data_IF_361273002771
#
_entry.id   IF_361273002771
#
_cell.length_a   1.000
_cell.length_b   1.000
_cell.length_c   1.000
_cell.angle_alpha   90.00
_cell.angle_beta   90.00
_cell.angle_gamma   90.00
#
_symmetry.space_group_name_H-M   'P 1'
#
loop_
_entity.id
_entity.type
_entity.pdbx_description
1 polymer ?
#
# COMPACT_ATOMS: atom_id res chain seq x y z
N UNK A 1 -15.29 54.53 -40.53
CA UNK A 1 -16.47 54.55 -39.71
C UNK A 1 -16.65 52.60 -39.75
N UNK A 2 -16.43 52.48 -38.78
CA UNK A 2 -17.59 51.50 -38.05
C UNK A 2 -18.47 51.17 -39.69
N UNK A 3 -18.34 49.15 -39.33
CA UNK A 3 -19.38 48.36 -39.68
C UNK A 3 -19.48 47.15 -38.90
N UNK A 4 -20.22 46.88 -37.94
CA UNK A 4 -20.42 45.46 -37.31
C UNK A 4 -20.66 44.93 -37.90
N UNK A 5 -20.41 43.41 -37.78
CA UNK A 5 -21.34 41.97 -38.15
C UNK A 5 -21.28 41.19 -36.81
N UNK A 6 -22.45 41.12 -36.24
CA UNK A 6 -22.37 40.22 -35.32
C UNK A 6 -22.68 38.65 -35.52
N UNK A 7 -22.07 37.38 -34.92
CA UNK A 7 -22.94 36.21 -34.99
C UNK A 7 -23.87 35.43 -34.33
N UNK A 8 -24.84 35.53 -35.18
CA UNK A 8 -26.06 34.63 -35.05
C UNK A 8 -26.27 33.07 -35.58
N UNK A 9 -24.84 32.33 -35.21
CA UNK A 9 -24.64 30.73 -34.92
C UNK A 9 -23.93 30.38 -34.05
N UNK A 10 -25.21 29.92 -33.09
CA UNK A 10 -24.40 29.23 -31.93
C UNK A 10 -25.63 28.90 -31.02
N UNK A 11 -26.72 28.78 -31.10
CA UNK A 11 -27.87 28.32 -30.50
C UNK A 11 -28.79 26.96 -30.45
N UNK A 12 -28.36 26.30 -31.91
CA UNK A 12 -29.04 25.03 -32.14
C UNK A 12 -28.56 23.65 -32.17
N UNK A 13 -27.66 23.44 -31.10
CA UNK A 13 -26.56 22.09 -31.02
C UNK A 13 -26.50 21.54 -29.20
N UNK A 14 -27.45 22.11 -28.62
CA UNK A 14 -27.92 21.95 -27.35
C UNK A 14 -28.90 20.82 -27.05
N UNK A 15 -29.60 20.20 -28.12
CA UNK A 15 -31.60 19.44 -28.16
C UNK A 15 -31.19 17.69 -28.34
N UNK A 16 -30.09 17.36 -28.69
CA UNK A 16 -30.01 15.88 -29.20
C UNK A 16 -29.08 15.47 -28.61
N UNK A 17 -29.26 14.93 -26.70
CA UNK A 17 -28.18 13.89 -25.87
C UNK A 17 -29.16 13.52 -24.67
N UNK A 18 -30.32 12.94 -25.06
CA UNK A 18 -30.96 13.27 -23.82
C UNK A 18 -32.07 11.80 -24.44
N UNK A 19 -30.72 11.05 -25.12
CA UNK A 19 -32.10 9.31 -24.81
C UNK A 19 -30.82 8.62 -25.37
N UNK A 20 -30.21 7.65 -24.45
CA UNK A 20 -29.72 6.54 -24.44
C UNK A 20 -28.91 5.99 -23.63
N UNK A 21 -29.06 5.70 -22.13
CA UNK A 21 -28.12 4.26 -21.00
C UNK A 21 -29.61 3.93 -20.17
N UNK A 22 -30.26 2.82 -21.04
CA UNK A 22 -30.99 1.99 -20.03
C UNK A 22 -30.01 0.86 -19.36
N UNK A 23 -29.72 1.05 -18.33
CA UNK A 23 -28.84 -0.14 -18.02
C UNK A 23 -29.63 -1.26 -17.89
N UNK A 24 -28.97 -2.73 -18.07
CA UNK A 24 -29.69 -3.77 -19.09
C UNK A 24 -29.81 -4.39 -17.27
N UNK A 25 -30.88 -4.95 -17.26
CA UNK A 25 -31.46 -5.70 -16.44
C UNK A 25 -30.60 -7.50 -15.97
N UNK A 26 -30.57 -7.30 -14.78
CA UNK A 26 -29.72 -8.87 -14.55
C UNK A 26 -30.53 -9.84 -15.01
N UNK A 27 -30.09 -10.33 -15.43
CA UNK A 27 -30.71 -12.01 -16.17
C UNK A 27 -30.25 -13.24 -15.24
N UNK A 28 -31.45 -13.74 -14.53
CA UNK A 28 -30.93 -14.38 -13.30
C UNK A 28 -30.73 -15.76 -14.59
N UNK A 29 -29.41 -16.36 -14.14
CA UNK A 29 -29.94 -18.31 -15.51
C UNK A 29 -29.86 -18.80 -14.38
N UNK A 30 -31.08 -19.32 -14.29
CA UNK A 30 -30.99 -20.46 -13.57
C UNK A 30 -30.19 -21.80 -14.16
N UNK A 31 -29.46 -22.40 -13.36
CA UNK A 31 -28.63 -23.52 -13.65
C UNK A 31 -29.44 -24.65 -13.09
N UNK A 32 -30.30 -25.53 -14.13
CA UNK A 32 -30.75 -26.53 -13.93
C UNK A 32 -29.82 -27.41 -13.35
N UNK A 33 -30.06 -28.04 -11.56
CA UNK A 33 -29.31 -28.62 -11.37
C UNK A 33 -30.00 -30.10 -11.48
N UNK A 34 -29.24 -31.09 -12.12
CA UNK A 34 -29.81 -32.51 -12.24
C UNK A 34 -29.53 -33.20 -11.10
N UNK A 35 -30.67 -33.46 -10.34
CA UNK A 35 -30.60 -34.65 -9.59
C UNK A 35 -30.54 -35.86 -10.04
N UNK A 36 -29.32 -36.75 -10.23
CA UNK A 36 -29.74 -37.88 -10.65
C UNK A 36 -29.99 -38.62 -9.75
N UNK A 37 -31.52 -38.89 -10.01
CA UNK A 37 -31.92 -40.02 -8.99
C UNK A 37 -31.62 -41.47 -9.55
N UNK A 38 -30.60 -42.02 -9.36
CA UNK A 38 -30.58 -43.49 -9.41
C UNK A 38 -31.91 -44.69 -8.73
N UNK A 39 -32.96 -45.11 -9.75
CA UNK A 39 -33.31 -45.82 -9.82
C UNK A 39 -33.39 -46.89 -9.71
N UNK A 40 -33.13 -47.67 -8.19
CA UNK A 40 -32.75 -49.13 -8.60
C UNK A 40 -33.87 -49.63 -8.03
N UNK A 41 -34.06 -50.44 -9.02
CA UNK A 41 -35.85 -51.42 -9.45
C UNK A 41 -35.17 -53.33 -9.48
N UNK A 42 -34.73 -53.72 -7.87
CA UNK A 42 -34.58 -54.58 -8.38
C UNK A 42 -35.43 -55.40 -7.18
N UNK A 43 -36.75 -56.32 -8.23
CA UNK A 43 -37.15 -57.81 -7.63
C UNK A 43 -37.24 -58.11 -6.48
N UNK A 44 -38.49 -58.47 -5.86
CA UNK A 44 -39.61 -59.41 -4.86
C UNK A 44 -39.10 -60.41 -5.02
N UNK A 45 -38.22 -61.03 -3.98
CA UNK A 45 -38.03 -62.55 -3.78
C UNK A 45 -38.78 -62.56 -2.36
N UNK A 46 -39.66 -62.92 -1.50
CA UNK A 46 -40.38 -63.46 -0.59
C UNK A 46 -38.93 -64.63 0.01
N UNK A 47 -38.21 -64.18 0.74
CA UNK A 47 -37.61 -64.96 1.82
C UNK A 47 -37.58 -64.53 2.79
N UNK A 48 -38.92 -65.87 4.06
CA UNK A 48 -38.89 -65.19 5.43
C UNK A 48 -37.78 -66.01 6.29
N UNK A 49 -36.99 -64.67 6.63
CA UNK A 49 -35.79 -65.18 7.77
C UNK A 49 -36.34 -63.85 8.62
N UNK A 50 -35.76 -64.47 9.97
CA UNK A 50 -36.14 -64.13 11.21
C UNK A 50 -34.58 -63.25 11.05
N UNK A 51 -35.19 -61.61 11.46
CA UNK A 51 -33.50 -60.99 10.91
C UNK A 51 -33.71 -60.26 12.82
N UNK A 52 -32.63 -60.80 13.59
CA UNK A 52 -32.07 -60.17 14.78
C UNK A 52 -32.64 -58.55 14.90
N UNK A 53 -33.05 -58.11 15.50
CA UNK A 53 -32.78 -56.24 15.36
C UNK A 53 -31.94 -56.31 16.67
N UNK A 54 -30.87 -56.10 15.58
CA UNK A 54 -29.90 -55.23 16.58
C UNK A 54 -29.97 -54.31 16.73
N UNK A 55 -30.34 -53.10 17.24
CA UNK A 55 -30.63 -51.82 18.03
C UNK A 55 -28.92 -51.42 17.49
N UNK A 56 -28.32 -51.08 16.37
CA UNK A 56 -26.74 -50.71 16.30
C UNK A 56 -27.30 -48.96 16.53
N UNK A 57 -26.59 -48.77 17.55
CA UNK A 57 -26.64 -47.33 18.50
C UNK A 57 -25.82 -46.74 18.12
N UNK A 58 -25.81 -45.89 17.01
CA UNK A 58 -25.47 -44.58 16.28
C UNK A 58 -24.55 -44.08 17.07
N UNK A 59 -23.43 -44.24 18.11
CA UNK A 59 -22.93 -43.21 18.89
C UNK A 59 -22.22 -42.30 17.74
N UNK A 60 -22.56 -41.49 17.63
CA UNK A 60 -21.78 -39.95 16.90
C UNK A 60 -21.18 -39.97 17.42
N UNK A 61 -19.39 -40.43 17.78
CA UNK A 61 -18.35 -39.59 18.58
C UNK A 61 -18.35 -38.49 17.81
N UNK A 62 -18.78 -37.50 18.41
CA UNK A 62 -18.51 -36.03 17.89
C UNK A 62 -16.59 -36.06 18.46
N UNK A 63 -15.89 -36.08 17.61
CA UNK A 63 -14.70 -35.93 18.07
C UNK A 63 -14.35 -34.58 19.23
N UNK A 64 -13.84 -34.66 20.23
CA UNK A 64 -13.37 -33.66 21.41
C UNK A 64 -12.60 -33.01 20.53
N UNK A 65 -12.64 -31.67 19.80
CA UNK A 65 -11.63 -30.83 18.90
C UNK A 65 -10.42 -30.81 19.80
N UNK A 66 -9.20 -30.96 19.14
CA UNK A 66 -8.08 -31.58 19.60
C UNK A 66 -7.35 -30.57 19.98
N UNK A 67 -6.83 -29.90 21.34
CA UNK A 67 -6.81 -29.21 22.11
C UNK A 67 -5.24 -27.73 21.09
N UNK A 68 -5.64 -26.69 20.97
CA UNK A 68 -5.06 -25.93 19.69
C UNK A 68 -4.11 -25.73 20.68
N UNK A 69 -3.16 -25.91 19.46
CA UNK A 69 -1.72 -26.14 19.46
C UNK A 69 -0.94 -24.51 20.56
N UNK A 70 -0.14 -24.90 21.63
CA UNK A 70 0.35 -23.92 21.94
C UNK A 70 0.53 -22.96 21.32
N UNK A 71 0.38 -21.52 21.23
CA UNK A 71 0.89 -20.38 20.46
C UNK A 71 2.06 -19.86 21.13
N UNK A 72 2.72 -19.90 20.09
CA UNK A 72 4.43 -19.63 19.89
C UNK A 72 4.20 -18.59 20.47
N UNK A 73 5.60 -18.67 21.26
CA UNK A 73 6.25 -17.43 21.61
C UNK A 73 6.10 -15.68 20.88
N UNK A 74 5.81 -15.25 21.46
CA UNK A 74 5.44 -14.09 20.61
C UNK A 74 6.18 -12.78 21.41
N UNK A 75 6.62 -12.78 22.23
CA UNK A 75 7.52 -11.80 22.76
C UNK A 75 8.41 -11.31 22.26
N UNK A 76 9.69 -12.12 21.19
CA UNK A 76 11.02 -10.65 20.13
C UNK A 76 9.48 -10.54 18.96
N UNK A 77 8.12 -10.89 18.49
CA UNK A 77 7.39 -10.14 17.66
C UNK A 77 6.80 -8.57 18.44
N UNK A 78 6.77 -8.91 19.78
CA UNK A 78 6.30 -7.40 20.47
C UNK A 78 7.28 -6.86 20.50
N UNK A 79 8.17 -7.27 20.81
CA UNK A 79 9.71 -6.15 21.28
C UNK A 79 9.95 -5.54 20.13
N UNK A 80 10.15 -6.25 18.61
CA UNK A 80 10.13 -5.71 17.12
C UNK A 80 8.76 -4.65 17.43
N UNK A 81 7.82 -4.35 17.31
CA UNK A 81 7.01 -4.12 17.21
C UNK A 81 6.63 -2.93 18.07
N UNK A 82 7.03 -3.05 19.59
CA UNK A 82 7.40 -1.78 20.30
C UNK A 82 8.32 -0.91 20.07
N UNK A 83 9.43 -1.07 19.71
CA UNK A 83 10.48 -0.69 18.80
C UNK A 83 10.70 0.04 17.47
N UNK A 84 9.42 -0.24 16.80
CA UNK A 84 8.96 0.27 15.54
C UNK A 84 8.17 1.61 15.95
N UNK A 85 7.94 2.01 14.81
CA UNK A 85 7.29 3.45 14.22
C UNK A 85 5.51 3.28 14.29
N UNK A 86 5.27 2.03 14.51
CA UNK A 86 3.60 1.79 14.46
C UNK A 86 2.82 1.80 16.00
N UNK A 87 4.59 1.14 17.06
CA UNK A 87 3.93 1.16 18.79
C UNK A 87 3.60 2.62 19.14
N UNK A 88 4.72 3.67 18.73
CA UNK A 88 4.43 5.11 19.89
C UNK A 88 4.74 5.45 18.82
N UNK A 89 3.74 6.79 18.18
CA UNK A 89 3.86 7.19 17.00
C UNK A 89 2.62 8.21 17.46
N UNK A 90 2.85 9.19 18.78
CA UNK A 90 1.73 9.88 19.18
C UNK A 90 3.17 10.88 18.81
N UNK A 91 2.28 12.29 18.11
CA UNK A 91 3.33 13.44 17.65
C UNK A 91 1.78 14.81 17.10
N UNK A 92 2.87 16.07 17.80
CA UNK A 92 1.41 17.22 17.55
C UNK A 92 1.51 17.59 16.52
N UNK A 93 2.46 17.06 15.66
CA UNK A 93 1.96 17.17 14.09
C UNK A 93 2.24 16.12 13.01
N UNK A 94 1.44 14.80 14.01
CA UNK A 94 0.60 14.05 12.87
C UNK A 94 -0.69 14.06 12.95
N UNK A 95 -1.10 15.39 13.92
CA UNK A 95 -2.71 15.28 14.05
C UNK A 95 -3.29 14.32 15.34
N UNK A 96 -3.13 14.60 16.54
CA UNK A 96 -3.51 13.98 17.92
C UNK A 96 -5.02 14.02 17.89
N UNK A 97 -5.56 13.83 16.90
CA UNK A 97 -7.32 13.96 16.48
C UNK A 97 -7.99 12.67 16.33
N UNK A 98 -9.32 12.76 16.74
CA UNK A 98 -10.42 11.86 16.32
C UNK A 98 -10.09 11.33 14.85
N UNK A 99 -9.75 12.38 13.96
CA UNK A 99 -9.87 12.33 12.62
C UNK A 99 -8.58 11.73 11.69
N UNK A 100 -7.69 11.76 12.15
CA UNK A 100 -6.22 11.18 11.98
C UNK A 100 -5.77 10.10 12.41
N UNK A 101 -6.49 9.92 13.82
CA UNK A 101 -6.69 8.58 14.31
C UNK A 101 -6.60 7.32 13.69
N UNK A 102 -7.41 7.51 12.32
CA UNK A 102 -7.77 6.50 11.50
C UNK A 102 -6.62 5.33 11.11
N UNK A 103 -5.21 6.20 11.24
CA UNK A 103 -4.17 5.88 10.82
C UNK A 103 -3.43 5.61 11.40
N UNK A 104 -3.07 6.57 12.30
CA UNK A 104 -2.17 6.42 13.79
C UNK A 104 -2.68 6.27 15.04
N UNK A 105 -3.71 5.60 15.20
CA UNK A 105 -4.55 5.25 16.85
C UNK A 105 -5.91 4.99 16.56
N UNK A 106 -6.13 4.01 15.54
CA UNK A 106 -7.40 3.77 14.84
C UNK A 106 -8.56 3.25 15.46
N UNK A 107 -8.06 3.16 17.00
CA UNK A 107 -9.21 3.07 18.67
C UNK A 107 -9.69 4.20 18.92
N UNK A 108 -8.99 5.27 18.45
CA UNK A 108 -9.23 6.92 18.91
C UNK A 108 -9.83 7.28 17.69
N UNK A 109 -10.16 6.43 16.39
CA UNK A 109 -11.22 7.17 15.35
C UNK A 109 -12.38 7.09 15.38
N UNK A 110 -12.96 8.86 15.24
CA UNK A 110 -14.13 8.94 15.11
C UNK A 110 -14.58 9.01 14.18
N UNK A 111 -15.66 8.20 13.13
CA UNK A 111 -15.86 8.21 11.69
C UNK A 111 -17.00 9.25 11.53
N UNK A 112 -17.61 9.86 12.24
CA UNK A 112 -18.11 11.51 12.03
C UNK A 112 -17.30 12.75 11.90
N UNK A 113 -16.03 12.59 12.49
CA UNK A 113 -15.30 13.45 12.28
C UNK A 113 -14.80 14.33 10.86
N UNK A 114 -14.87 15.32 10.58
CA UNK A 114 -14.98 16.20 8.86
C UNK A 114 -13.83 17.19 9.38
N UNK A 115 -13.32 17.34 8.12
CA UNK A 115 -12.46 18.87 8.18
C UNK A 115 -13.37 20.10 8.69
N UNK A 116 -12.85 20.77 9.76
CA UNK A 116 -13.22 22.29 9.65
C UNK A 116 -13.01 23.65 8.63
N UNK A 117 -13.75 24.40 8.77
CA UNK A 117 -13.50 25.67 7.93
C UNK A 117 -11.86 26.26 8.44
N UNK A 118 -11.17 27.38 7.34
CA UNK A 118 -9.89 28.00 7.58
C UNK A 118 -10.58 28.83 8.51
N UNK A 119 -9.45 29.06 9.45
CA UNK A 119 -7.73 28.86 9.48
C UNK A 119 -7.69 27.91 10.05
N UNK A 120 -8.85 26.83 10.95
CA UNK A 120 -8.55 25.54 11.62
C UNK A 120 -8.99 24.34 11.52
N UNK A 121 -8.32 24.18 9.94
CA UNK A 121 -9.04 23.04 9.00
C UNK A 121 -9.15 21.74 9.51
N UNK A 122 -7.97 21.42 10.06
CA UNK A 122 -7.82 20.12 11.30
C UNK A 122 -7.08 20.31 12.57
N UNK A 123 -7.31 19.99 13.62
CA UNK A 123 -6.56 19.84 14.71
C UNK A 123 -5.02 19.37 14.84
N UNK A 124 -4.13 19.94 14.66
CA UNK A 124 -2.71 19.60 14.40
C UNK A 124 -1.88 20.91 14.45
N UNK A 125 -0.77 20.50 15.19
CA UNK A 125 0.46 21.34 14.78
C UNK A 125 1.54 21.49 13.85
N UNK A 126 1.06 23.02 12.98
CA UNK A 126 2.03 23.10 11.62
C UNK A 126 3.11 23.58 12.14
N UNK A 127 4.62 23.09 11.26
CA UNK A 127 5.87 23.87 11.96
C UNK A 127 6.07 25.15 12.22
N UNK A 128 5.21 25.94 11.28
CA UNK A 128 5.14 27.42 11.70
C UNK A 128 4.47 28.20 12.48
N UNK A 129 3.28 27.30 13.70
CA UNK A 129 2.58 27.28 14.79
C UNK A 129 3.56 27.23 15.86
N UNK A 130 2.81 27.95 16.90
CA UNK A 130 3.92 28.04 18.21
C UNK A 130 2.61 26.90 18.63
N UNK A 131 1.46 26.92 18.71
CA UNK A 131 0.58 26.28 19.44
C UNK A 131 -0.41 25.04 18.31
N UNK A 132 -1.12 23.83 18.83
CA UNK A 132 -1.51 23.00 18.37
C UNK A 132 -2.77 24.09 17.83
N UNK A 133 -3.38 24.07 16.26
CA UNK A 133 -4.84 24.41 15.93
C UNK A 133 -5.71 23.82 16.53
N UNK A 134 -6.79 24.05 16.71
CA UNK A 134 -8.23 23.34 17.49
C UNK A 134 -9.28 23.49 16.28
N UNK A 135 -9.71 22.39 15.20
CA UNK A 135 -10.93 22.00 14.57
C UNK A 135 -12.10 22.04 15.91
N UNK A 136 -13.00 22.53 15.27
CA UNK A 136 -14.44 22.25 16.12
C UNK A 136 -14.93 20.81 15.95
N UNK A 137 -14.47 20.39 15.01
CA UNK A 137 -15.03 19.26 13.93
C UNK A 137 -14.69 17.74 14.48
N UNK A 138 -13.35 17.78 15.25
CA UNK A 138 -12.71 16.91 15.77
C UNK A 138 -11.78 16.84 16.92
N UNK A 139 -12.13 16.12 17.66
CA UNK A 139 -11.83 15.96 19.36
C UNK A 139 -10.32 15.81 19.13
N UNK A 140 -9.29 17.02 20.19
CA UNK A 140 -7.89 16.39 20.82
C UNK A 140 -7.53 15.14 21.11
N UNK A 141 -6.63 14.02 20.99
CA UNK A 141 -6.72 13.26 21.64
C UNK A 141 -5.25 13.28 22.41
N UNK A 142 -5.08 13.61 24.08
CA UNK A 142 -4.38 13.15 24.73
C UNK A 142 -3.28 12.67 24.45
N UNK A 143 -2.16 12.03 24.68
CA UNK A 143 -1.12 11.57 24.78
C UNK A 143 -1.08 10.32 25.59
N UNK A 144 -1.76 10.60 26.50
CA UNK A 144 -2.73 9.28 27.72
C UNK A 144 -3.54 8.85 27.23
N UNK A 145 -4.39 9.17 26.04
CA UNK A 145 -5.51 8.71 25.52
C UNK A 145 -5.14 7.70 24.44
N UNK A 146 -4.27 8.27 23.69
CA UNK A 146 -3.49 7.78 22.70
C UNK A 146 -3.38 5.97 22.53
N UNK A 147 -3.89 5.26 21.93
CA UNK A 147 -3.83 3.70 21.99
C UNK A 147 -2.66 3.39 20.98
N UNK A 148 -2.31 3.92 19.60
CA UNK A 148 -1.47 3.94 19.01
C UNK A 148 -1.89 2.90 17.97
N UNK A 149 -0.74 1.78 16.90
CA UNK A 149 -1.65 0.87 16.15
C UNK A 149 -1.27 -0.62 16.78
N UNK A 150 -2.55 -0.79 18.01
CA UNK A 150 -1.93 -2.31 18.37
C UNK A 150 -1.94 -3.81 17.67
N UNK A 151 -1.55 -4.47 18.22
CA UNK A 151 -1.82 -5.68 17.53
C UNK A 151 -2.92 -6.59 16.79
N UNK A 152 -4.51 -6.03 17.71
CA UNK A 152 -5.65 -5.85 17.13
C UNK A 152 -5.76 -5.25 16.35
N UNK A 153 -4.91 -4.53 15.68
CA UNK A 153 -6.01 -3.68 14.66
C UNK A 153 -5.46 -4.55 13.25
N UNK A 154 -4.22 -5.14 13.37
CA UNK A 154 -3.59 -5.99 11.96
C UNK A 154 -4.17 -7.34 12.09
N UNK A 155 -4.76 -8.00 13.27
CA UNK A 155 -5.00 -9.26 13.93
C UNK A 155 -5.50 -9.78 14.60
N UNK A 156 -6.49 -10.50 14.68
CA UNK A 156 -7.55 -10.90 15.38
C UNK A 156 -6.90 -11.47 16.39
N UNK A 157 -7.08 -11.16 17.69
CA UNK A 157 -6.32 -11.66 19.29
C UNK A 157 -7.49 -12.58 19.87
N UNK A 158 -6.88 -13.53 20.35
CA UNK A 158 -7.21 -14.57 21.41
C UNK A 158 -7.95 -13.84 22.50
N UNK A 159 -8.40 -14.51 23.97
CA UNK A 159 -9.11 -13.44 24.64
C UNK A 159 -7.63 -13.69 26.08
N UNK A 160 -6.70 -14.09 25.74
CA UNK A 160 -5.10 -13.96 26.60
C UNK A 160 -4.37 -12.84 25.27
N UNK A 161 -4.87 -12.44 24.58
CA UNK A 161 -4.29 -11.31 23.88
C UNK A 161 -3.15 -11.77 22.44
N UNK A 162 -3.07 -12.93 22.08
CA UNK A 162 -2.29 -13.45 21.43
C UNK A 162 -3.01 -13.75 19.86
N UNK A 163 -2.30 -13.44 18.73
CA UNK A 163 -2.22 -13.49 17.41
C UNK A 163 -2.30 -14.97 16.92
N UNK A 164 -3.11 -15.59 16.07
CA UNK A 164 -2.85 -16.77 15.54
C UNK A 164 -2.10 -16.51 14.28
N UNK A 165 -1.70 -15.42 14.03
CA UNK A 165 -0.65 -15.20 12.99
C UNK A 165 -1.72 -15.16 11.71
N UNK A 166 -2.83 -14.96 11.42
CA UNK A 166 -3.69 -15.00 10.56
C UNK A 166 -3.65 -13.20 10.37
N UNK A 167 -4.19 -12.35 9.42
CA UNK A 167 -4.09 -11.41 9.14
C UNK A 167 -5.95 -10.94 9.06
N UNK A 168 -6.18 -9.96 9.79
CA UNK A 168 -7.45 -9.28 9.86
C UNK A 168 -7.05 -7.61 9.89
N UNK A 169 -8.65 -7.11 9.40
CA UNK A 169 -8.58 -5.47 10.14
C UNK A 169 -9.60 -5.60 11.04
N UNK A 170 -9.38 -4.48 12.11
CA UNK A 170 -10.07 -4.74 13.22
C UNK A 170 -11.34 -3.04 12.28
N UNK A 171 -12.29 -2.97 12.13
CA UNK A 171 -13.09 -1.61 11.77
C UNK A 171 -13.57 -1.65 13.19
N UNK A 172 -12.77 -0.27 13.33
CA UNK A 172 -13.20 0.20 14.87
C UNK A 172 -14.83 1.15 15.27
N UNK A 173 -15.61 1.06 13.37
CA UNK A 173 -16.87 1.72 13.36
C UNK A 173 -17.66 0.67 14.09
N UNK A 174 -17.50 -0.74 13.34
CA UNK A 174 -18.44 -1.68 13.31
C UNK A 174 -17.92 -2.57 14.61
N UNK A 175 -16.68 -2.60 15.34
CA UNK A 175 -16.10 -3.35 16.30
C UNK A 175 -15.84 -4.85 15.71
N UNK A 176 -15.71 -5.22 14.71
CA UNK A 176 -15.41 -6.01 13.83
C UNK A 176 -14.60 -6.39 12.96
N UNK A 177 -14.28 -7.96 12.83
CA UNK A 177 -13.09 -7.83 11.86
C UNK A 177 -12.98 -8.10 10.62
N UNK A 178 -12.42 -7.44 9.50
CA UNK A 178 -12.84 -8.04 8.49
C UNK A 178 -11.29 -8.61 8.09
N UNK A 179 -12.04 -10.19 6.90
CA UNK A 179 -10.96 -10.80 6.89
C UNK A 179 -10.23 -9.87 5.30
N UNK A 180 -8.71 -10.19 5.22
CA UNK A 180 -7.54 -9.49 4.60
C UNK A 180 -7.10 -10.93 4.33
N UNK A 181 -6.67 -10.45 3.01
CA UNK A 181 -5.77 -11.69 1.95
C UNK A 181 -4.39 -11.67 2.07
N UNK A 182 -4.37 -10.68 1.88
CA UNK A 182 -2.57 -10.06 1.63
C UNK A 182 -2.25 -9.03 2.47
N UNK A 183 -0.98 -8.82 2.89
CA UNK A 183 -0.35 -7.77 3.96
C UNK A 183 -0.16 -6.67 3.03
N UNK A 184 -0.24 -6.54 1.40
CA UNK A 184 -0.41 -5.17 0.87
C UNK A 184 -2.38 -4.59 1.13
N UNK A 185 -2.78 -5.61 1.07
CA UNK A 185 -4.38 -5.15 1.15
C UNK A 185 -4.55 -4.52 2.55
N UNK A 186 -4.13 -5.23 3.48
CA UNK A 186 -3.87 -4.75 4.94
C UNK A 186 -3.31 -3.28 5.31
N UNK A 187 -2.26 -3.03 4.73
CA UNK A 187 -1.62 -1.65 4.89
C UNK A 187 -2.10 -1.15 3.63
N UNK A 188 -2.60 -1.00 2.99
CA UNK A 188 -3.61 0.22 2.27
C UNK A 188 -4.56 0.50 3.19
N UNK A 189 -5.08 -0.04 4.06
CA UNK A 189 -6.24 0.62 5.10
C UNK A 189 -6.18 1.78 5.39
N UNK A 190 -4.52 2.20 5.70
CA UNK A 190 -3.45 3.20 6.09
C UNK A 190 -3.10 3.84 5.20
N UNK A 191 -2.37 3.03 4.36
CA UNK A 191 -1.64 4.04 3.31
C UNK A 191 -1.82 4.15 2.21
N UNK A 192 -3.19 5.01 1.94
CA UNK A 192 -3.63 4.95 0.43
C UNK A 192 -3.92 6.87 0.22
N UNK A 193 -4.11 7.18 -0.73
CA UNK A 193 -4.67 8.18 -1.12
C UNK A 193 -5.99 8.52 -1.06
N UNK A 194 -6.25 9.72 0.14
CA UNK A 194 -7.71 10.02 0.10
C UNK A 194 -7.66 11.71 -0.25
N UNK A 195 -6.57 11.86 -1.08
CA UNK A 195 -6.80 13.62 -1.86
C UNK A 195 -8.19 13.19 -2.57
N UNK A 196 -9.09 14.45 -2.43
CA UNK A 196 -10.11 14.76 -3.68
C UNK A 196 -11.56 14.03 -3.16
N UNK A 197 -11.67 13.20 -1.79
CA UNK A 197 -13.04 12.79 -1.20
C UNK A 197 -13.60 14.50 -1.00
N UNK A 198 -14.75 14.37 -2.14
CA UNK A 198 -15.44 15.51 -1.77
C UNK A 198 -16.77 15.19 -0.45
N UNK A 199 -16.70 14.38 0.33
CA UNK A 199 -17.32 14.19 1.77
C UNK A 199 -16.59 14.09 3.11
N UNK A 200 -14.71 14.42 2.53
CA UNK A 200 -14.04 14.91 3.89
C UNK A 200 -13.92 16.33 3.45
N UNK A 201 -14.10 16.92 2.81
CA UNK A 201 -13.60 18.15 2.21
C UNK A 201 -12.10 18.50 1.29
N UNK A 202 -11.89 17.81 1.01
CA UNK A 202 -11.21 17.56 -0.26
C UNK A 202 -9.75 17.78 0.63
N UNK A 203 -9.38 17.60 2.17
CA UNK A 203 -7.84 17.76 2.65
C UNK A 203 -7.07 16.68 2.80
N UNK A 204 -7.85 15.34 1.90
CA UNK A 204 -7.23 13.93 1.90
C UNK A 204 -5.78 14.35 2.00
N UNK A 205 -5.32 13.03 2.55
CA UNK A 205 -3.60 12.58 2.80
C UNK A 205 -3.52 12.30 1.22
N UNK A 206 -1.92 12.11 0.92
CA UNK A 206 -1.45 11.58 -0.06
C UNK A 206 -0.46 10.72 0.74
N UNK A 207 -0.56 9.66 1.10
CA UNK A 207 0.23 8.40 1.64
C UNK A 207 0.45 6.80 0.50
N UNK A 208 -0.25 6.92 -0.68
CA UNK A 208 -0.69 5.52 -1.15
C UNK A 208 0.73 5.42 -1.24
N UNK A 209 1.12 4.09 -1.62
CA UNK A 209 2.72 3.14 -1.97
C UNK A 209 2.43 2.50 -3.41
N UNK A 210 2.44 3.15 -3.93
CA UNK A 210 2.51 2.38 -5.49
C UNK A 210 3.34 1.16 -5.59
N UNK A 211 2.82 -0.04 -5.38
CA UNK A 211 4.09 -0.97 -5.80
C UNK A 211 4.35 -0.99 -7.29
N UNK A 212 4.83 -0.24 -8.08
CA UNK A 212 5.08 -0.65 -9.51
C UNK A 212 6.15 -1.22 -10.05
N UNK A 213 6.99 -0.71 -11.63
CA UNK A 213 7.94 -1.16 -12.32
C UNK A 213 7.88 -3.09 -12.88
N UNK A 214 8.87 -3.12 -13.13
CA UNK A 214 9.26 -4.13 -13.75
C UNK A 214 9.96 -5.33 -13.42
N UNK A 215 10.77 -4.77 -12.50
CA UNK A 215 11.86 -5.67 -12.02
C UNK A 215 11.41 -6.82 -11.13
N UNK A 216 10.48 -6.82 -10.22
CA UNK A 216 9.74 -7.82 -9.47
C UNK A 216 7.98 -7.80 -9.75
N UNK A 217 7.84 -7.29 -11.16
CA UNK A 217 6.85 -8.07 -12.11
C UNK A 217 6.75 -8.87 -13.04
N UNK A 218 5.66 -9.77 -13.45
CA UNK A 218 6.14 -10.72 -14.33
C UNK A 218 6.35 -10.89 -15.77
N UNK A 219 7.51 -9.98 -15.85
CA UNK A 219 8.07 -9.74 -17.86
C UNK A 219 8.11 -11.29 -18.60
N UNK A 220 6.93 -11.75 -18.77
CA UNK A 220 7.23 -12.88 -19.57
C UNK A 220 7.15 -14.05 -19.13
N UNK A 221 7.19 -14.92 -17.91
CA UNK A 221 6.42 -15.69 -17.30
C UNK A 221 8.17 -16.91 -17.45
N UNK A 222 9.09 -16.39 -17.91
CA UNK A 222 10.00 -16.88 -18.27
C UNK A 222 10.92 -17.36 -16.76
N UNK A 223 11.37 -18.52 -16.58
CA UNK A 223 12.15 -19.00 -15.39
C UNK A 223 11.89 -19.09 -14.07
N UNK A 224 12.24 -20.39 -13.33
CA UNK A 224 11.70 -20.35 -12.15
C UNK A 224 12.76 -19.39 -11.10
N UNK A 225 11.51 -18.39 -10.45
CA UNK A 225 12.10 -18.03 -8.96
C UNK A 225 11.25 -18.15 -8.22
N UNK A 226 11.66 -19.07 -7.46
CA UNK A 226 11.35 -19.89 -5.79
C UNK A 226 10.38 -18.72 -5.22
N UNK A 227 11.17 -17.04 -5.43
CA UNK A 227 10.15 -15.94 -4.39
C UNK A 227 10.83 -15.00 -4.69
N UNK A 228 9.99 -14.23 -5.64
CA UNK A 228 9.78 -12.93 -5.94
C UNK A 228 9.00 -11.74 -5.16
N UNK A 229 9.75 -10.86 -4.49
CA UNK A 229 8.84 -9.76 -3.50
C UNK A 229 7.95 -9.38 -4.83
N UNK A 230 6.48 -9.53 -3.85
CA UNK A 230 5.04 -8.94 -4.33
C UNK A 230 4.33 -8.15 -3.36
N UNK A 231 4.60 -8.33 -2.07
CA UNK A 231 3.74 -7.80 -0.69
C UNK A 231 4.70 -6.60 -0.47
N UNK A 232 4.14 -5.81 0.19
CA UNK A 232 4.94 -5.20 1.11
C UNK A 232 5.94 -5.34 2.58
N UNK A 233 5.31 -6.61 2.71
CA UNK A 233 6.07 -7.32 3.80
C UNK A 233 7.41 -8.28 3.63
N UNK A 234 7.55 -8.19 1.44
CA UNK A 234 8.49 -9.15 1.73
C UNK A 234 10.10 -8.19 1.64
N UNK A 235 9.44 -6.77 1.83
CA UNK A 235 10.69 -6.02 1.71
C UNK A 235 10.69 -5.12 3.15
N UNK A 236 9.52 -4.94 3.80
CA UNK A 236 9.19 -4.56 5.09
C UNK A 236 8.88 -5.73 6.20
N UNK A 237 9.64 -5.43 7.37
CA UNK A 237 8.76 -5.77 8.55
C UNK A 237 7.87 -5.31 8.65
N UNK A 238 6.13 -5.91 9.21
CA UNK A 238 5.20 -4.64 9.46
C UNK A 238 5.82 -4.77 10.84
N UNK A 239 6.13 -5.16 11.90
CA UNK A 239 6.24 -4.87 12.97
C UNK A 239 7.08 -4.09 13.69
N UNK A 240 8.80 -4.47 13.11
CA UNK A 240 9.68 -3.19 13.48
C UNK A 240 9.61 -2.09 12.40
N UNK A 241 8.68 -2.14 11.06
CA UNK A 241 8.61 -1.56 9.33
C UNK A 241 10.72 -1.41 9.23
N UNK A 242 11.29 -1.93 9.57
CA UNK A 242 12.34 -1.91 9.01
C UNK A 242 12.48 -2.60 7.65
N UNK A 243 13.08 -1.79 6.70
CA UNK A 243 12.89 -2.03 5.44
C UNK A 243 14.32 -3.43 4.99
N UNK A 244 14.29 -4.29 4.75
CA UNK A 244 15.18 -5.17 3.89
C UNK A 244 15.93 -3.79 2.53
N UNK A 245 17.03 -4.27 2.59
CA UNK A 245 18.31 -3.29 1.69
C UNK A 245 18.19 -4.98 0.20
N UNK A 246 18.58 -4.10 -0.47
CA UNK A 246 18.37 -4.14 -2.39
C UNK A 246 19.53 -5.80 -1.88
N UNK A 247 20.58 -5.27 -1.47
CA UNK A 247 21.77 -6.69 -1.27
C UNK A 247 21.01 -7.25 0.11
N UNK A 248 20.18 -7.62 0.08
CA UNK A 248 19.95 -8.64 1.10
C UNK A 248 18.95 -10.01 0.56
N UNK A 249 18.74 -9.56 -0.74
CA UNK A 249 18.49 -10.34 -1.96
C UNK A 249 19.47 -10.62 -2.95
N UNK A 250 20.41 -9.14 -3.61
CA UNK A 250 21.12 -9.36 -4.37
C UNK A 250 22.54 -8.49 -4.49
N UNK A 251 23.27 -9.96 -3.38
CA UNK A 251 24.28 -9.50 -3.00
C UNK A 251 25.20 -9.94 -3.96
N UNK A 252 25.28 -10.87 -4.98
CA UNK A 252 25.72 -11.19 -6.25
C UNK A 252 26.11 -9.59 -7.06
N UNK A 253 25.01 -8.69 -7.05
CA UNK A 253 25.29 -7.41 -8.20
C UNK A 253 26.12 -6.71 -7.60
N UNK A 254 26.74 -6.83 -6.27
CA UNK A 254 27.95 -5.89 -5.77
C UNK A 254 28.99 -6.26 -6.58
N UNK A 255 29.45 -7.28 -6.92
CA UNK A 255 30.50 -7.83 -7.68
C UNK A 255 30.48 -8.35 -9.40
N UNK A 256 29.22 -7.81 -9.57
CA UNK A 256 28.85 -8.34 -11.04
C UNK A 256 29.80 -7.24 -11.59
N UNK A 257 31.00 -7.88 -12.80
CA UNK A 257 31.09 -7.04 -13.95
C UNK A 257 30.22 -6.53 -14.93
N UNK A 258 28.97 -7.03 -14.79
CA UNK A 258 28.23 -7.22 -16.01
C UNK A 258 26.90 -5.67 -15.79
N UNK A 259 26.87 -5.80 -14.82
CA UNK A 259 25.78 -5.07 -14.12
C UNK A 259 25.59 -3.63 -14.69
N UNK A 260 26.69 -2.80 -13.26
CA UNK A 260 26.90 -1.72 -13.86
C UNK A 260 28.40 -1.22 -14.66
N UNK A 261 28.07 -2.29 -16.20
CA UNK A 261 29.27 -2.39 -16.69
C UNK A 261 30.79 -2.40 -16.22
N UNK A 262 31.01 -3.01 -15.32
CA UNK A 262 32.57 -2.78 -14.55
C UNK A 262 32.78 -1.47 -13.54
N UNK A 263 31.61 -0.50 -13.44
CA UNK A 263 31.77 0.42 -12.51
C UNK A 263 31.33 0.69 -11.14
N UNK A 264 31.05 -0.73 -10.31
CA UNK A 264 30.62 -1.27 -9.28
C UNK A 264 31.64 -0.37 -8.23
N UNK A 265 33.24 -0.21 -7.86
CA UNK A 265 33.56 0.57 -6.98
C UNK A 265 32.87 2.05 -6.66
N UNK A 266 32.74 2.72 -7.75
CA UNK A 266 31.99 4.23 -8.26
C UNK A 266 30.93 4.26 -7.88
N UNK A 267 29.90 3.46 -8.39
CA UNK A 267 28.43 3.78 -8.44
C UNK A 267 27.91 3.01 -6.97
N UNK A 268 28.48 2.08 -6.13
CA UNK A 268 27.84 1.56 -5.13
C UNK A 268 28.57 2.69 -3.86
N UNK A 269 29.63 3.62 -4.15
CA UNK A 269 29.63 4.64 -3.17
C UNK A 269 28.77 5.82 -3.80
N UNK A 270 28.22 6.31 -4.71
CA UNK A 270 27.62 7.38 -4.84
C UNK A 270 26.62 7.55 -5.76
N UNK A 271 25.93 6.17 -5.71
CA UNK A 271 24.84 5.84 -6.57
C UNK A 271 23.79 4.62 -5.42
N UNK A 272 22.86 5.24 -5.20
CA UNK A 272 21.60 4.50 -5.12
C UNK A 272 21.12 4.02 -5.64
N UNK A 273 20.76 2.37 -5.37
CA UNK A 273 20.27 1.28 -6.44
C UNK A 273 18.89 1.65 -7.18
N UNK A 274 18.12 2.76 -6.32
CA UNK A 274 16.86 3.66 -6.68
C UNK A 274 16.92 4.36 -7.45
N UNK A 275 17.94 5.00 -7.36
CA UNK A 275 18.29 6.14 -8.65
C UNK A 275 18.53 5.83 -10.42
N UNK A 276 19.11 4.87 -10.32
CA UNK A 276 18.78 3.90 -11.65
C UNK A 276 17.55 3.05 -11.66
N UNK A 277 17.00 2.15 -10.97
CA UNK A 277 15.96 1.20 -11.18
C UNK A 277 14.65 1.63 -10.53
N UNK A 278 14.21 3.45 -10.46
CA UNK A 278 13.12 3.61 -10.28
C UNK A 278 12.40 3.75 -11.76
N UNK A 279 11.05 3.80 -11.35
CA UNK A 279 10.24 3.20 -12.65
C UNK A 279 9.30 4.31 -12.71
N UNK A 280 9.22 5.44 -11.41
CA UNK A 280 8.84 6.29 -11.87
C UNK A 280 8.69 8.24 -12.51
N UNK A 281 10.00 7.48 -12.90
CA UNK A 281 10.54 8.34 -14.11
C UNK A 281 10.88 10.04 -12.80
N UNK A 282 10.99 9.32 -11.35
CA UNK A 282 12.00 10.39 -10.30
C UNK A 282 12.66 11.29 -10.64
N UNK A 283 13.05 12.30 -10.21
CA UNK A 283 14.10 13.16 -10.32
C UNK A 283 15.56 12.32 -9.83
N UNK A 284 16.43 12.60 -10.05
CA UNK A 284 17.70 11.87 -9.68
C UNK A 284 18.81 13.10 -9.18
N UNK A 285 19.66 12.85 -8.32
CA UNK A 285 20.95 14.10 -8.24
C UNK A 285 20.92 13.64 -6.82
N UNK A 286 22.00 14.22 -6.56
CA UNK A 286 22.55 14.51 -4.84
C UNK A 286 21.72 14.09 -3.84
N UNK A 287 21.90 13.49 -3.02
CA UNK A 287 20.79 13.43 -1.62
C UNK A 287 20.75 14.73 -0.98
N UNK A 288 19.99 15.78 -0.73
CA UNK A 288 19.66 16.86 0.10
C UNK A 288 20.20 16.79 1.54
N UNK A 289 20.35 15.59 1.86
CA UNK A 289 20.95 15.70 3.53
C UNK A 289 22.33 15.77 2.99
N UNK A 290 23.40 16.65 3.64
CA UNK A 290 24.54 17.11 3.30
C UNK A 290 25.45 15.75 3.96
N UNK A 291 25.08 15.06 5.22
CA UNK A 291 25.83 14.18 5.88
C UNK A 291 25.54 12.73 5.17
N UNK A 292 24.89 12.54 4.38
CA UNK A 292 24.71 11.40 3.02
C UNK A 292 25.84 11.65 2.16
N UNK A 293 26.92 12.74 2.19
CA UNK A 293 28.00 12.95 1.31
C UNK A 293 27.98 13.19 -0.02
N UNK A 294 26.35 13.62 -0.51
CA UNK A 294 26.17 13.64 -2.04
C UNK A 294 26.10 12.99 -3.30
N UNK A 295 25.35 11.23 -2.64
CA UNK A 295 25.27 9.91 -2.72
C UNK A 295 24.08 10.74 -3.59
N UNK A 296 24.00 10.44 -4.90
CA UNK A 296 22.52 10.61 -6.20
C UNK A 296 22.14 9.14 -5.73
N UNK A 297 20.55 9.88 -5.30
CA UNK A 297 19.55 9.45 -4.87
C UNK A 297 18.15 9.71 -6.26
N UNK A 298 16.85 9.01 -5.93
CA UNK A 298 15.49 10.16 -6.61
C UNK A 298 15.27 11.27 -5.31
N UNK A 299 15.13 12.02 -5.86
CA UNK A 299 14.17 13.11 -5.66
C UNK A 299 13.01 13.73 -6.17
N UNK A 300 12.59 14.44 -5.36
CA UNK A 300 10.86 15.13 -5.63
C UNK A 300 11.30 16.56 -5.22
N UNK A 301 11.15 17.25 -6.81
CA UNK A 301 11.02 18.87 -5.96
C UNK A 301 9.52 18.79 -6.20
N UNK A 302 9.46 20.27 -5.41
CA UNK A 302 8.16 20.33 -4.66
C UNK A 302 7.44 21.74 -4.18
N UNK A 303 6.80 22.33 -3.91
CA UNK A 303 6.27 23.92 -3.28
C UNK A 303 6.10 23.72 -1.97
N UNK A 304 7.01 23.76 -0.63
CA UNK A 304 6.37 23.64 0.17
C UNK A 304 4.81 24.82 0.57
N UNK A 305 4.49 24.79 1.44
CA UNK A 305 3.04 25.44 1.89
C UNK A 305 3.38 27.28 1.43
N UNK A 306 4.75 27.42 2.39
CA UNK A 306 5.15 29.41 2.28
C UNK A 306 5.57 29.52 0.85
N UNK A 307 5.28 28.43 -0.36
CA UNK A 307 5.68 28.88 -1.79
C UNK A 307 7.44 28.69 -1.64
N UNK A 308 7.83 28.09 -0.85
CA UNK A 308 9.59 28.08 -1.02
C UNK A 308 9.47 26.78 -1.77
N UNK A 309 10.45 26.64 -2.98
CA UNK A 309 10.81 25.13 -3.40
C UNK A 309 11.31 24.25 -2.57
N UNK A 310 11.29 23.04 -2.70
CA UNK A 310 11.60 22.25 -1.58
C UNK A 310 12.73 20.67 -2.71
N UNK A 311 13.57 20.56 -2.48
CA UNK A 311 13.69 19.29 -2.71
C UNK A 311 14.20 18.17 -1.69
N UNK A 312 13.21 17.28 -1.55
CA UNK A 312 13.23 15.93 -0.64
C UNK A 312 13.79 14.91 -1.25
N UNK A 313 14.82 13.55 -0.93
CA UNK A 313 14.84 11.92 -1.05
C UNK A 313 13.43 11.56 -0.62
N UNK A 314 13.17 10.79 -1.61
CA UNK A 314 12.38 9.48 -1.88
C UNK A 314 12.92 8.42 -2.05
N UNK A 315 12.21 7.39 -1.72
CA UNK A 315 12.67 6.42 -2.08
C UNK A 315 11.37 5.98 -2.71
N UNK A 316 11.99 5.33 -4.50
CA UNK A 316 10.79 4.60 -5.17
C UNK A 316 10.39 3.15 -4.94
N UNK A 317 9.17 2.81 -4.71
CA UNK A 317 9.02 1.43 -4.65
C UNK A 317 8.24 1.00 -6.09
N UNK A 318 8.77 1.62 -6.85
CA UNK A 318 8.52 1.37 -8.81
C UNK A 318 9.74 0.90 -9.09
N UNK A 319 9.86 -0.53 -9.30
CA UNK A 319 11.72 -0.21 -9.34
C UNK A 319 11.24 -1.47 -10.84
N UNK A 320 12.35 -1.11 -12.04
CA UNK A 320 12.66 -1.52 -13.15
C UNK A 320 13.83 -2.09 -13.35
N UNK A 321 13.70 -3.17 -14.10
CA UNK A 321 14.84 -3.92 -14.95
C UNK A 321 15.63 -3.27 -15.10
N UNK A 322 14.97 -2.73 -16.30
CA UNK A 322 15.86 -2.16 -17.12
C UNK A 322 16.23 -0.43 -17.07
N UNK A 323 17.59 -0.19 -17.06
CA UNK A 323 17.99 1.08 -16.40
C UNK A 323 18.39 2.14 -17.38
N UNK A 324 18.52 3.49 -17.61
CA UNK A 324 19.08 4.18 -18.81
C UNK A 324 19.77 4.68 -18.06
N UNK A 325 21.10 5.33 -18.95
CA UNK A 325 22.18 6.27 -17.91
C UNK A 325 22.20 7.41 -18.29
N UNK A 326 21.57 8.10 -18.84
CA UNK A 326 21.44 9.35 -19.18
C UNK A 326 20.23 9.67 -18.50
N UNK A 327 19.72 8.99 -17.63
CA UNK A 327 19.09 9.70 -16.69
C UNK A 327 20.16 10.32 -15.74
N UNK A 328 21.02 9.87 -15.30
CA UNK A 328 22.45 10.96 -14.48
C UNK A 328 23.15 11.74 -15.43
N UNK A 329 23.31 11.30 -17.11
CA UNK A 329 24.57 11.49 -17.46
C UNK A 329 23.82 12.56 -19.21
N UNK A 330 22.78 13.30 -18.56
CA UNK A 330 22.89 14.25 -19.67
C UNK A 330 23.75 15.53 -20.55
N UNK A 331 22.98 16.11 -21.69
CA UNK A 331 23.74 16.99 -21.50
C UNK A 331 23.41 18.16 -20.58
N UNK A 332 24.35 19.65 -21.13
CA UNK A 332 24.50 20.26 -19.74
C UNK A 332 24.14 19.73 -18.53
N UNK A 333 25.07 18.52 -17.57
CA UNK A 333 24.64 18.09 -16.25
C UNK A 333 25.38 19.15 -15.78
N UNK A 334 24.44 19.47 -14.64
CA UNK A 334 24.94 20.20 -13.73
C UNK A 334 25.88 19.95 -12.70
N UNK A 335 26.23 18.43 -12.79
CA UNK A 335 26.93 18.09 -11.31
C UNK A 335 28.11 17.82 -12.10
N UNK A 336 28.54 18.00 -13.70
CA UNK A 336 29.94 18.12 -14.06
C UNK A 336 30.08 16.49 -14.67
N UNK A 337 28.71 15.44 -15.30
CA UNK A 337 28.79 14.49 -15.36
C UNK A 337 29.27 14.17 -16.65
N UNK A 338 29.50 13.40 -17.74
CA UNK A 338 29.99 12.78 -19.34
C UNK A 338 28.43 12.70 -19.38
N UNK A 339 28.36 13.36 -20.88
CA UNK A 339 27.07 13.41 -21.23
C UNK A 339 27.13 11.39 -21.84
N UNK A 340 26.15 10.18 -21.98
CA UNK A 340 25.78 8.99 -21.92
C UNK A 340 24.77 9.23 -22.94
N UNK A 341 24.44 8.08 -23.80
CA UNK A 341 23.11 7.70 -24.20
C UNK A 341 22.40 6.81 -23.07
N UNK A 342 20.99 6.85 -23.24
CA UNK A 342 20.30 5.43 -22.69
C UNK A 342 21.36 4.22 -21.99
N UNK A 343 21.97 3.29 -22.85
CA UNK A 343 22.94 2.84 -23.17
C UNK A 343 23.80 2.80 -22.36
N UNK A 344 24.68 3.92 -22.06
CA UNK A 344 25.65 4.15 -21.55
C UNK A 344 27.09 4.12 -22.20
N UNK A 345 26.40 4.59 -23.58
CA UNK A 345 28.03 4.86 -24.21
C UNK A 345 27.74 6.90 -25.01
N UNK A 346 29.29 7.53 -24.83
CA UNK A 346 29.38 8.65 -25.22
C UNK A 346 28.77 8.52 -26.79
N UNK A 347 27.82 10.23 -26.45
CA UNK A 347 27.36 10.23 -28.16
C UNK A 347 27.93 10.51 -29.00
N UNK A 348 27.96 10.11 -30.40
CA UNK A 348 28.68 10.54 -31.30
C UNK A 348 28.99 12.26 -31.63
N UNK A 349 29.84 12.61 -31.24
CA UNK A 349 29.96 14.32 -31.81
C UNK A 349 29.08 14.53 -33.25
N UNK A 350 27.91 14.99 -33.17
CA UNK A 350 27.91 15.83 -34.32
C UNK A 350 28.83 16.51 -35.07
N UNK A 351 29.66 16.13 -36.59
CA UNK A 351 30.55 16.35 -36.87
C UNK A 351 30.33 17.58 -38.05
#
# INVERSE_FOLDING_TARGET
>A
MKKYVLPLFGLLVVSMVALACAAPTPQIIEVPKEVVVEKLVIQTVEVVKEVAIEVIKEVVVTATPEPPAPVADQSAIVAAWQSGPHSDNYDLGKGPNTYCSRCHSPQNWDPTTRADRPPNCITCKFPTDEEVRMATTMEFVEEADWVGIGCDTCHELDESGNSSGKLAWLNTVTDEYEAVSAPTELCEKCHLTTSGIAATGGTGVTHAIALGGSAHRNWAGEWPQAARPQYCSDCHDPHSTEPKQCTDCHEAVLTSETHMKGFNQIMLSKVTCMACHDADEMEVGPHPDEEKGGVFATLVSSVSRSGEPVIEYVKSHSIQWQVACDRCHFADNTWDLPELTAGGETPESEG
#
